data_IF_729105681811
#
_entry.id   IF_729105681811
#
_cell.length_a   1.000
_cell.length_b   1.000
_cell.length_c   1.000
_cell.angle_alpha   90.00
_cell.angle_beta   90.00
_cell.angle_gamma   90.00
#
_symmetry.space_group_name_H-M   'P 1'
#
loop_
_entity.id
_entity.type
_entity.pdbx_description
1 polymer ?
#
# COMPACT_ATOMS: atom_id res chain seq x y z
N UNK A 1 26.58 14.27 -15.95
CA UNK A 1 25.31 15.10 -15.44
C UNK A 1 24.67 13.43 -15.49
N UNK A 2 23.52 13.21 -14.75
CA UNK A 2 22.91 12.00 -14.51
C UNK A 2 21.86 12.31 -16.07
N UNK A 3 21.72 11.49 -16.54
CA UNK A 3 21.37 11.10 -17.91
C UNK A 3 19.75 10.39 -17.54
N UNK A 4 19.43 9.69 -17.08
CA UNK A 4 17.69 9.31 -16.27
C UNK A 4 16.94 10.09 -15.58
N UNK A 5 16.24 10.25 -16.17
CA UNK A 5 14.90 10.83 -15.34
C UNK A 5 15.08 10.24 -14.02
N UNK A 6 14.98 9.38 -13.36
CA UNK A 6 15.76 8.85 -12.10
C UNK A 6 16.79 9.73 -11.14
N UNK A 7 17.76 9.40 -12.36
CA UNK A 7 19.24 10.07 -11.61
C UNK A 7 18.96 11.76 -11.82
N UNK A 8 18.29 12.17 -12.08
CA UNK A 8 17.60 13.53 -12.49
C UNK A 8 17.20 13.96 -11.11
N UNK A 9 15.91 13.48 -10.43
CA UNK A 9 15.47 13.50 -9.40
C UNK A 9 16.31 12.82 -8.01
N UNK A 10 17.02 11.86 -7.66
CA UNK A 10 18.17 11.46 -7.04
C UNK A 10 19.04 12.85 -6.72
N UNK A 11 19.55 13.16 -7.91
CA UNK A 11 20.39 14.15 -7.38
C UNK A 11 19.72 15.11 -7.50
N UNK A 12 18.43 15.90 -7.49
CA UNK A 12 18.04 17.02 -7.20
C UNK A 12 17.37 16.94 -5.90
N UNK A 13 16.63 16.00 -5.45
CA UNK A 13 16.19 15.59 -4.34
C UNK A 13 18.17 15.72 -3.04
N UNK A 14 19.21 15.02 -3.59
CA UNK A 14 20.50 14.92 -2.83
C UNK A 14 20.80 16.65 -3.09
N UNK A 15 20.75 17.50 -4.13
CA UNK A 15 21.01 18.73 -4.23
C UNK A 15 20.35 19.38 -2.85
N UNK A 16 18.82 19.35 -2.66
CA UNK A 16 18.40 19.67 -1.54
C UNK A 16 18.73 19.60 -0.49
N UNK A 17 19.20 18.17 0.03
CA UNK A 17 19.64 17.60 0.87
C UNK A 17 21.53 18.34 1.73
N UNK A 18 22.21 18.95 0.73
CA UNK A 18 23.23 19.98 0.95
C UNK A 18 22.82 21.14 1.24
N UNK A 19 21.94 21.59 1.10
CA UNK A 19 20.87 23.05 1.44
C UNK A 19 20.25 22.64 2.59
N UNK A 20 19.60 21.44 2.82
CA UNK A 20 18.33 21.58 3.78
C UNK A 20 18.44 20.09 4.73
N UNK A 21 19.13 19.65 5.41
CA UNK A 21 19.57 18.76 5.64
C UNK A 21 17.80 17.88 5.87
N UNK A 22 18.13 16.20 5.85
CA UNK A 22 16.98 15.72 5.33
C UNK A 22 16.29 15.68 7.29
N UNK A 23 14.80 15.67 7.26
CA UNK A 23 13.96 15.64 8.10
C UNK A 23 14.86 14.41 9.15
N UNK A 24 14.90 15.14 10.54
CA UNK A 24 15.36 14.03 11.24
C UNK A 24 14.47 12.83 11.16
N UNK A 25 14.46 11.52 11.84
CA UNK A 25 13.81 10.59 11.91
C UNK A 25 12.32 10.82 12.67
N UNK A 26 11.46 10.55 12.14
CA UNK A 26 9.93 10.68 12.98
C UNK A 26 10.11 9.90 14.21
N UNK A 27 10.40 10.32 14.99
CA UNK A 27 10.39 9.35 16.54
C UNK A 27 8.87 9.90 16.62
N UNK A 28 7.93 8.82 16.38
CA UNK A 28 6.65 8.97 16.70
C UNK A 28 6.53 8.91 18.15
N UNK A 29 7.24 8.63 18.92
CA UNK A 29 7.36 8.67 20.93
C UNK A 29 6.69 6.84 20.81
N UNK A 30 6.21 6.62 20.08
CA UNK A 30 5.96 4.95 20.23
C UNK A 30 6.41 3.90 20.11
N UNK A 31 6.73 3.23 21.70
CA UNK A 31 7.26 2.41 21.89
C UNK A 31 6.61 0.63 21.16
N UNK A 32 7.60 -0.08 20.98
CA UNK A 32 6.90 -1.27 20.52
C UNK A 32 6.19 -2.23 21.92
N UNK A 33 5.04 -2.35 22.30
CA UNK A 33 4.54 -3.23 23.47
C UNK A 33 5.06 -4.34 23.51
N UNK A 34 5.27 -5.22 24.77
CA UNK A 34 5.96 -5.78 25.35
C UNK A 34 5.46 -7.62 24.76
N UNK A 35 4.07 -7.22 24.60
CA UNK A 35 3.00 -8.43 23.68
C UNK A 35 3.82 -8.41 22.19
N UNK A 36 3.89 -7.24 21.71
CA UNK A 36 4.41 -7.81 20.29
C UNK A 36 6.11 -8.35 20.32
N UNK A 37 6.59 -7.61 21.19
CA UNK A 37 8.27 -7.74 21.09
C UNK A 37 8.49 -9.24 21.67
N UNK A 38 7.94 -9.46 22.90
CA UNK A 38 7.11 -11.17 23.14
C UNK A 38 7.26 -12.23 22.05
N UNK A 39 6.20 -12.05 21.22
CA UNK A 39 5.70 -12.47 19.81
C UNK A 39 6.97 -12.59 18.74
N UNK A 40 7.76 -11.65 18.84
CA UNK A 40 8.81 -11.76 17.80
C UNK A 40 9.85 -12.63 18.06
N UNK A 41 10.31 -12.45 19.65
CA UNK A 41 11.13 -12.77 20.31
C UNK A 41 11.01 -14.71 20.04
N UNK A 42 9.84 -15.12 20.57
CA UNK A 42 9.00 -16.28 20.47
C UNK A 42 9.77 -16.97 18.72
N UNK A 43 9.01 -16.15 17.96
CA UNK A 43 9.02 -16.80 16.47
C UNK A 43 10.69 -16.07 16.46
N UNK A 44 11.62 -15.74 16.82
CA UNK A 44 13.06 -15.85 16.44
C UNK A 44 13.56 -17.11 17.24
N UNK A 45 12.92 -17.64 18.25
CA UNK A 45 13.17 -18.93 19.29
C UNK A 45 12.73 -20.02 18.53
N UNK A 46 11.81 -19.99 17.69
CA UNK A 46 11.10 -21.17 17.44
C UNK A 46 11.51 -21.49 15.67
N UNK A 47 12.77 -20.73 15.39
CA UNK A 47 13.24 -20.63 13.82
C UNK A 47 12.04 -20.38 12.94
N UNK A 48 11.63 -19.15 13.21
CA UNK A 48 10.08 -18.77 12.41
C UNK A 48 10.88 -17.27 11.51
N UNK A 49 11.82 -16.72 11.52
CA UNK A 49 12.80 -15.83 11.45
C UNK A 49 13.80 -15.87 10.63
N UNK A 50 14.32 -17.08 10.36
CA UNK A 50 15.68 -17.38 9.47
C UNK A 50 15.68 -18.27 8.29
N UNK A 51 14.43 -17.85 7.85
CA UNK A 51 14.70 -18.35 6.78
C UNK A 51 13.07 -17.26 5.54
N UNK A 52 12.91 -17.66 4.29
CA UNK A 52 11.72 -17.09 3.69
C UNK A 52 11.07 -17.50 3.79
N UNK A 53 10.24 -16.27 4.22
CA UNK A 53 8.79 -16.96 4.15
C UNK A 53 7.58 -17.14 2.67
N UNK A 54 6.75 -17.49 2.59
CA UNK A 54 6.05 -17.66 1.50
C UNK A 54 6.20 -16.46 0.89
N UNK A 55 5.93 -16.45 -0.55
CA UNK A 55 5.66 -15.40 -0.79
C UNK A 55 4.46 -14.07 -0.80
N UNK A 56 3.23 -14.66 -1.04
CA UNK A 56 2.75 -13.27 -0.14
C UNK A 56 2.41 -12.90 1.70
N UNK A 57 3.79 -13.28 2.05
CA UNK A 57 3.98 -13.27 3.32
C UNK A 57 3.33 -14.44 4.06
N UNK A 58 3.87 -14.66 5.56
CA UNK A 58 3.09 -15.63 6.67
C UNK A 58 1.81 -15.60 6.33
N UNK A 59 1.59 -17.39 6.66
CA UNK A 59 -0.36 -17.70 6.15
C UNK A 59 -1.12 -16.81 7.10
N UNK A 60 -0.93 -16.89 8.44
CA UNK A 60 -1.89 -16.06 9.68
C UNK A 60 -1.57 -14.31 9.49
N UNK A 61 -0.86 -13.70 8.70
CA UNK A 61 -0.99 -12.53 8.60
C UNK A 61 -2.02 -12.36 7.34
N UNK A 62 -1.99 -13.22 5.94
CA UNK A 62 -2.62 -12.65 5.22
C UNK A 62 -4.20 -12.87 5.22
N UNK A 63 -4.39 -13.91 5.94
CA UNK A 63 -5.41 -14.40 6.66
C UNK A 63 -6.11 -13.22 7.74
N UNK A 64 -5.23 -13.23 8.11
CA UNK A 64 -5.66 -11.77 8.70
C UNK A 64 -6.45 -10.23 8.31
N UNK A 65 -5.20 -10.07 7.26
CA UNK A 65 -5.56 -8.79 6.13
C UNK A 65 -7.22 -9.54 4.87
N UNK A 66 -6.62 -10.65 4.41
CA UNK A 66 -8.08 -11.25 4.03
C UNK A 66 -9.37 -10.78 4.58
N UNK A 67 -9.17 -11.16 5.89
CA UNK A 67 -10.59 -10.97 6.95
C UNK A 67 -11.23 -10.03 7.33
N UNK A 68 -10.03 -8.61 7.11
CA UNK A 68 -10.52 -7.24 7.00
C UNK A 68 -11.17 -6.64 5.91
N UNK A 69 -10.40 -7.47 4.58
CA UNK A 69 -10.95 -6.91 3.45
C UNK A 69 -12.27 -7.47 3.42
N UNK A 70 -12.78 -8.83 4.03
CA UNK A 70 -13.82 -9.12 3.72
C UNK A 70 -14.88 -8.49 4.51
N UNK A 71 -14.56 -8.04 5.85
CA UNK A 71 -15.38 -7.82 7.23
C UNK A 71 -15.84 -5.95 6.29
N UNK A 72 -15.26 -5.63 5.78
CA UNK A 72 -15.29 -4.32 4.35
C UNK A 72 -16.02 -4.86 3.19
N UNK A 73 -16.58 -6.15 2.78
CA UNK A 73 -17.04 -6.37 1.61
C UNK A 73 -16.81 -6.79 0.65
N UNK A 74 -15.23 -6.94 0.55
CA UNK A 74 -14.20 -7.60 -0.13
C UNK A 74 -14.15 -8.42 -0.71
N UNK A 75 -13.87 -8.96 -1.97
CA UNK A 75 -13.65 -9.84 -2.45
C UNK A 75 -11.93 -10.24 -1.74
N UNK A 76 -11.22 -11.05 -1.08
CA UNK A 76 -9.81 -11.25 -0.76
C UNK A 76 -9.60 -13.23 -0.92
N UNK A 77 -8.51 -13.47 -1.36
CA UNK A 77 -7.76 -14.88 -1.21
C UNK A 77 -7.06 -14.19 -0.62
N UNK A 78 -6.67 -14.98 0.67
CA UNK A 78 -5.32 -15.07 1.42
C UNK A 78 -4.59 -15.56 0.81
N UNK A 79 -4.28 -16.36 -0.60
CA UNK A 79 -2.96 -16.82 -0.84
C UNK A 79 -2.70 -16.67 -2.25
N UNK A 80 -3.42 -15.73 -2.40
CA UNK A 80 -3.17 -14.92 -4.58
C UNK A 80 -4.14 -13.40 -4.60
N UNK A 81 -4.65 -13.40 -3.19
CA UNK A 81 -4.84 -11.59 -3.58
C UNK A 81 -5.07 -10.79 -2.42
N UNK A 82 -3.97 -11.50 -1.54
CA UNK A 82 -3.12 -10.61 -0.71
C UNK A 82 -1.62 -10.84 -0.46
N UNK A 83 -1.19 -9.66 -0.13
CA UNK A 83 0.80 -9.64 -0.39
C UNK A 83 1.05 -8.87 0.69
N UNK A 84 1.93 -9.11 1.73
CA UNK A 84 2.75 -8.49 2.57
C UNK A 84 3.87 -7.86 2.10
N UNK A 85 4.37 -6.55 2.43
CA UNK A 85 5.56 -5.51 1.65
C UNK A 85 6.43 -5.32 2.53
N UNK A 86 7.14 -4.91 2.83
CA UNK A 86 8.13 -3.94 3.67
C UNK A 86 8.05 -2.67 4.11
N UNK A 87 6.74 -2.01 3.97
CA UNK A 87 6.50 -0.96 4.09
C UNK A 87 5.27 -0.35 2.98
N UNK A 88 4.52 0.57 3.20
CA UNK A 88 3.51 1.60 1.74
C UNK A 88 4.43 1.05 0.77
N UNK A 89 5.93 2.23 0.71
CA UNK A 89 6.72 2.62 -0.57
C UNK A 89 7.01 1.59 -1.66
N UNK A 90 7.41 0.79 -0.59
CA UNK A 90 7.49 -0.61 -1.69
C UNK A 90 6.12 -1.18 -2.04
N UNK A 91 5.27 -1.08 -1.47
CA UNK A 91 4.14 -1.64 -2.58
C UNK A 91 3.96 -0.64 -3.16
N UNK A 92 3.63 0.82 -3.15
CA UNK A 92 3.58 1.99 -3.98
C UNK A 92 4.33 1.41 -5.52
N UNK A 93 5.51 1.02 -5.35
CA UNK A 93 6.80 0.60 -6.20
C UNK A 93 6.60 -0.06 -7.40
N UNK A 94 6.23 -1.03 -6.42
CA UNK A 94 5.98 -2.86 -6.93
C UNK A 94 4.76 -2.60 -8.07
N UNK A 95 3.81 -1.68 -7.14
CA UNK A 95 2.11 -1.78 -7.78
C UNK A 95 1.66 -1.10 -8.78
N UNK A 96 3.25 -0.24 -9.09
CA UNK A 96 3.03 1.09 -9.82
C UNK A 96 3.70 0.66 -11.15
N UNK A 97 5.23 -0.08 -10.85
CA UNK A 97 5.93 -0.45 -12.08
C UNK A 97 5.01 -2.19 -12.78
N UNK A 98 4.58 -2.62 -11.87
CA UNK A 98 3.56 -4.13 -12.67
C UNK A 98 2.71 -3.37 -13.03
N UNK A 99 1.67 -2.71 -12.76
CA UNK A 99 0.42 -2.12 -13.61
C UNK A 99 0.61 -0.89 -14.38
N UNK A 100 1.04 0.20 -14.31
CA UNK A 100 1.64 1.23 -15.20
C UNK A 100 2.16 1.23 -16.69
N UNK A 101 2.32 0.40 -16.93
CA UNK A 101 3.46 -0.55 -18.41
C UNK A 101 2.09 0.33 -19.34
N UNK A 102 2.35 0.85 -20.60
CA UNK A 102 1.44 0.84 -21.39
C UNK A 102 0.26 1.92 -20.81
N UNK A 103 0.18 2.57 -19.90
CA UNK A 103 -1.10 3.20 -19.62
C UNK A 103 -0.52 4.32 -19.17
N UNK A 104 -1.78 5.67 -19.56
CA UNK A 104 -1.73 6.86 -18.91
C UNK A 104 -1.95 6.90 -16.99
N UNK A 105 -0.56 7.35 -16.58
CA UNK A 105 -0.76 7.44 -15.21
C UNK A 105 -1.44 8.56 -14.49
N UNK A 106 -2.21 8.66 -14.01
CA UNK A 106 -3.26 9.91 -13.51
C UNK A 106 -3.21 9.62 -11.80
N UNK A 107 -2.74 10.69 -11.10
CA UNK A 107 -2.87 11.45 -9.36
C UNK A 107 -4.03 12.01 -9.01
N UNK A 108 -4.76 11.66 -8.44
CA UNK A 108 -5.97 12.64 -7.93
C UNK A 108 -5.12 13.63 -7.07
N UNK A 109 -5.98 14.83 -6.92
CA UNK A 109 -5.61 15.87 -6.07
C UNK A 109 -6.76 16.09 -5.21
N UNK A 110 -6.78 16.21 -3.78
CA UNK A 110 -5.29 15.83 -2.97
C UNK A 110 -5.36 14.17 -3.11
N UNK A 111 -3.75 13.69 -3.74
CA UNK A 111 -3.22 12.08 -3.61
C UNK A 111 -2.51 12.08 -2.77
N UNK A 112 -1.58 10.52 -2.50
CA UNK A 112 -1.25 9.95 -1.52
C UNK A 112 0.07 10.65 -1.06
N UNK A 113 0.59 10.33 0.02
CA UNK A 113 1.70 11.10 0.63
C UNK A 113 2.69 10.42 0.26
N UNK A 114 3.80 11.36 -0.39
CA UNK A 114 5.59 10.53 -1.01
C UNK A 114 5.43 10.31 -2.05
N UNK A 115 4.00 9.42 -3.04
CA UNK A 115 3.37 8.92 -4.68
C UNK A 115 4.11 9.72 -5.56
N UNK A 116 4.90 11.24 -5.52
CA UNK A 116 5.21 11.75 -6.09
C UNK A 116 6.80 11.17 -6.44
N UNK A 117 7.76 10.87 -5.32
CA UNK A 117 8.71 10.85 -5.00
C UNK A 117 8.74 8.94 -5.19
N UNK A 118 8.23 8.28 -5.45
CA UNK A 118 8.23 6.83 -5.96
C UNK A 118 7.91 6.81 -7.61
N UNK A 119 6.91 7.83 -7.97
CA UNK A 119 6.79 7.76 -9.24
C UNK A 119 8.33 7.94 -9.72
N UNK A 120 8.49 9.19 -9.62
CA UNK A 120 10.02 9.65 -10.15
C UNK A 120 11.22 8.32 -9.51
N UNK A 121 10.93 7.90 -8.69
CA UNK A 121 12.11 6.55 -8.66
C UNK A 121 11.31 5.55 -9.46
N UNK A 122 10.01 5.22 -10.05
CA UNK A 122 9.99 4.35 -11.30
C UNK A 122 10.26 4.90 -12.72
N UNK A 123 10.43 6.42 -12.71
CA UNK A 123 10.57 6.72 -14.23
C UNK A 123 9.49 6.97 -14.56
N UNK A 124 8.07 7.07 -13.79
CA UNK A 124 6.55 7.44 -14.25
C UNK A 124 6.12 8.59 -14.35
N UNK A 125 5.76 9.31 -15.16
CA UNK A 125 5.11 10.57 -15.45
C UNK A 125 3.43 10.41 -15.47
N UNK A 126 3.10 10.90 -14.01
CA UNK A 126 1.83 10.92 -13.46
C UNK A 126 1.45 12.15 -14.39
N UNK A 127 -0.18 12.08 -14.64
CA UNK A 127 -0.64 13.29 -14.66
C UNK A 127 -1.53 13.59 -13.38
N UNK A 128 -1.34 15.17 -13.05
CA UNK A 128 -2.03 15.73 -11.80
C UNK A 128 -3.80 15.55 -12.37
N UNK A 129 -4.75 14.64 -11.37
CA UNK A 129 -6.31 14.68 -11.92
C UNK A 129 -6.74 15.49 -10.96
N UNK A 130 -7.62 16.57 -11.27
CA UNK A 130 -8.57 17.64 -10.07
C UNK A 130 -9.65 16.48 -10.12
N UNK A 131 -10.27 16.12 -9.30
CA UNK A 131 -11.75 15.70 -9.02
C UNK A 131 -12.53 16.48 -9.17
N UNK A 132 -12.14 17.97 -8.72
CA UNK A 132 -13.38 18.69 -8.76
C UNK A 132 -13.64 19.96 -10.54
N UNK A 133 -12.50 19.09 -11.38
CA UNK A 133 -13.03 19.10 -12.79
C UNK A 133 -13.75 18.30 -13.33
N UNK A 134 -14.00 18.50 -15.00
CA UNK A 134 -14.63 17.23 -15.65
C UNK A 134 -12.95 16.38 -16.02
N UNK A 135 -13.55 15.45 -15.79
CA UNK A 135 -12.35 14.23 -15.87
C UNK A 135 -12.48 13.77 -17.61
N UNK A 136 -11.28 13.66 -17.46
CA UNK A 136 -10.93 13.31 -18.98
C UNK A 136 -11.56 11.86 -19.83
N UNK A 137 -12.33 11.77 -21.18
CA UNK A 137 -12.22 10.54 -21.79
C UNK A 137 -10.80 9.89 -22.02
N UNK A 138 -10.55 9.12 -21.38
CA UNK A 138 -9.40 8.15 -21.60
C UNK A 138 -9.45 6.60 -22.06
N UNK A 139 -8.39 6.15 -22.88
CA UNK A 139 -8.14 4.92 -22.77
C UNK A 139 -6.83 4.21 -22.06
N UNK A 140 -6.74 2.93 -21.66
CA UNK A 140 -5.79 2.32 -20.88
C UNK A 140 -4.79 3.53 -19.95
N UNK A 141 -5.73 3.58 -18.97
CA UNK A 141 -5.26 4.38 -17.50
C UNK A 141 -5.17 3.74 -16.70
N UNK A 142 -4.43 4.31 -15.18
CA UNK A 142 -4.38 3.82 -14.19
C UNK A 142 -4.53 5.15 -13.58
N UNK A 143 -5.05 4.61 -12.14
CA UNK A 143 -5.07 6.22 -11.25
C UNK A 143 -4.94 5.49 -9.73
N UNK A 144 -4.13 6.26 -9.21
CA UNK A 144 -3.49 6.30 -7.85
C UNK A 144 -4.33 7.51 -7.07
N UNK A 145 -4.61 7.16 -5.94
CA UNK A 145 -5.79 7.53 -5.58
C UNK A 145 -5.21 7.43 -4.00
N UNK A 146 -5.89 8.67 -3.18
CA UNK A 146 -5.71 8.56 -1.47
C UNK A 146 -7.18 8.82 -1.44
N UNK A 147 -7.83 7.34 -0.71
CA UNK A 147 -9.64 8.14 -0.90
C UNK A 147 -9.71 9.08 0.51
N UNK A 148 -8.85 8.88 1.49
CA UNK A 148 -9.01 9.40 2.95
C UNK A 148 -8.82 10.79 2.29
N UNK A 149 -8.20 11.42 1.51
CA UNK A 149 -8.46 12.59 1.51
C UNK A 149 -9.52 13.06 0.59
N UNK A 150 -10.30 12.84 0.24
CA UNK A 150 -11.76 12.91 -0.84
C UNK A 150 -12.90 12.93 -0.22
N UNK A 151 -14.12 14.13 -0.43
CA UNK A 151 -15.04 13.88 -0.21
C UNK A 151 -15.69 12.50 -0.52
N UNK A 152 -16.27 12.00 -0.02
CA UNK A 152 -17.76 10.66 -0.78
C UNK A 152 -18.13 11.20 -2.14
N UNK A 153 -18.45 12.29 -2.95
CA UNK A 153 -18.89 12.96 -3.70
C UNK A 153 -17.74 12.74 -4.42
N UNK A 154 -16.36 12.85 -4.32
CA UNK A 154 -15.39 12.90 -4.96
C UNK A 154 -14.91 11.37 -5.36
N UNK A 155 -14.80 10.66 -4.33
CA UNK A 155 -14.73 9.04 -4.41
C UNK A 155 -15.41 8.32 -5.26
N UNK A 156 -16.88 8.93 -4.92
CA UNK A 156 -18.13 8.02 -5.80
C UNK A 156 -17.77 8.47 -7.30
N UNK A 157 -17.10 9.99 -7.97
CA UNK A 157 -17.04 10.21 -9.36
C UNK A 157 -15.68 9.97 -10.04
N UNK A 158 -15.05 9.96 -9.03
CA UNK A 158 -13.56 9.03 -9.67
C UNK A 158 -14.08 6.82 -9.74
N UNK A 159 -14.99 6.79 -8.94
CA UNK A 159 -15.29 5.10 -9.06
C UNK A 159 -16.70 5.23 -10.48
N UNK A 160 -17.21 6.26 -10.36
CA UNK A 160 -17.80 5.96 -12.11
C UNK A 160 -16.81 6.16 -13.25
N UNK A 161 -16.14 6.99 -13.29
CA UNK A 161 -14.96 7.92 -13.95
C UNK A 161 -14.34 6.53 -14.56
N UNK A 162 -13.52 5.79 -13.56
CA UNK A 162 -13.11 4.50 -13.49
C UNK A 162 -13.52 2.89 -14.16
N UNK A 163 -14.95 3.35 -13.85
CA UNK A 163 -15.86 2.61 -14.50
C UNK A 163 -16.71 2.71 -16.14
N UNK A 164 -16.49 3.73 -16.26
CA UNK A 164 -16.74 4.09 -17.65
C UNK A 164 -15.76 4.00 -18.76
N UNK A 165 -14.58 4.11 -18.13
CA UNK A 165 -13.24 4.01 -18.91
C UNK A 165 -12.36 2.79 -18.73
N UNK A 166 -12.66 2.19 -18.00
CA UNK A 166 -12.04 0.72 -17.36
C UNK A 166 -10.10 1.24 -16.81
N UNK A 167 -10.84 1.96 -15.80
CA UNK A 167 -9.40 2.62 -15.71
C UNK A 167 -8.54 1.75 -14.19
N UNK A 168 -7.83 1.24 -14.16
CA UNK A 168 -6.52 0.79 -13.31
C UNK A 168 -6.42 1.55 -12.23
N UNK A 169 -6.92 1.24 -10.93
CA UNK A 169 -7.00 1.77 -9.73
C UNK A 169 -6.12 1.28 -8.73
N UNK A 170 -5.28 1.74 -8.60
CA UNK A 170 -4.37 2.04 -7.23
C UNK A 170 -5.09 2.52 -6.04
N UNK A 171 -5.85 2.34 -5.42
CA UNK A 171 -6.51 2.39 -3.83
C UNK A 171 -5.49 3.25 -2.92
N UNK A 172 -5.05 3.57 -2.48
CA UNK A 172 -3.92 3.96 -1.37
C UNK A 172 -4.81 4.66 -0.20
N UNK A 173 -5.01 3.36 0.32
CA UNK A 173 -5.93 3.47 2.10
C UNK A 173 -4.71 3.18 2.93
N UNK A 174 -3.20 3.54 3.26
CA UNK A 174 -2.56 3.43 4.12
C UNK A 174 -2.55 4.23 5.38
N UNK A 175 -3.07 5.57 4.84
CA UNK A 175 -3.33 7.02 6.15
C UNK A 175 -4.62 6.62 6.85
N UNK A 176 -5.37 5.31 6.47
CA UNK A 176 -6.59 5.03 7.14
C UNK A 176 -5.54 4.00 7.77
N UNK A 177 -6.60 3.68 9.48
CA UNK A 177 -6.53 2.82 10.68
C UNK A 177 -6.74 1.77 10.21
N UNK A 178 -6.29 0.52 10.06
CA UNK A 178 -6.55 -0.85 10.00
C UNK A 178 -7.99 -1.31 10.66
N UNK A 179 -8.10 -0.33 11.69
CA UNK A 179 -9.76 -0.60 12.76
C UNK A 179 -10.49 0.33 12.28
N UNK A 180 -10.78 1.18 11.20
CA UNK A 180 -11.08 2.31 10.97
C UNK A 180 -12.82 1.71 11.09
N UNK A 181 -13.78 2.24 11.65
CA UNK A 181 -15.38 1.78 11.68
C UNK A 181 -15.58 2.56 10.77
N UNK A 182 -16.79 2.46 10.24
CA UNK A 182 -17.71 3.24 8.93
C UNK A 182 -16.62 3.42 7.61
N UNK A 183 -15.34 2.79 7.66
CA UNK A 183 -14.46 3.35 6.59
C UNK A 183 -14.97 2.19 5.50
N UNK A 184 -15.01 2.74 4.33
CA UNK A 184 -15.77 2.58 2.85
C UNK A 184 -14.81 2.32 1.82
N UNK A 185 -13.98 1.38 1.59
CA UNK A 185 -12.87 1.24 0.68
C UNK A 185 -13.38 1.50 -0.58
N UNK A 186 -12.42 2.07 -1.36
CA UNK A 186 -12.78 2.51 -2.76
C UNK A 186 -13.25 1.16 -3.70
N UNK A 187 -12.46 0.11 -3.45
CA UNK A 187 -12.92 -0.83 -4.28
C UNK A 187 -14.34 -1.48 -4.24
N UNK A 188 -14.90 -1.09 -2.79
CA UNK A 188 -16.73 -1.28 -2.42
C UNK A 188 -17.67 -0.23 -3.11
N UNK A 189 -16.97 0.68 -4.05
CA UNK A 189 -17.90 1.13 -5.14
C UNK A 189 -18.16 0.57 -6.40
N UNK A 190 -19.70 0.48 -6.62
CA UNK A 190 -20.10 -0.23 -7.77
C UNK A 190 -18.73 -0.64 -9.06
N UNK A 191 -19.02 -1.84 -9.40
CA UNK A 191 -18.50 -1.68 -10.44
C UNK A 191 -16.55 -1.83 -9.92
N UNK A 192 -15.84 -1.15 -8.85
CA UNK A 192 -14.63 -1.04 -8.59
C UNK A 192 -14.02 -2.19 -8.23
N UNK A 193 -14.38 -3.05 -7.73
CA UNK A 193 -13.58 -4.39 -7.28
C UNK A 193 -12.72 -4.95 -8.14
N UNK A 194 -13.17 -5.45 -9.36
CA UNK A 194 -12.53 -6.12 -9.88
C UNK A 194 -11.25 -5.42 -10.63
N UNK A 195 -11.17 -3.97 -10.65
CA UNK A 195 -10.28 -3.03 -11.08
C UNK A 195 -9.17 -2.04 -10.12
N UNK A 196 -9.43 -2.85 -9.08
CA UNK A 196 -8.84 -1.87 -7.49
C UNK A 196 -7.67 -2.76 -7.16
N UNK A 197 -6.32 -2.59 -6.85
CA UNK A 197 -5.86 -3.01 -6.11
C UNK A 197 -5.65 -1.66 -4.77
N UNK A 198 -6.00 -2.46 -3.43
CA UNK A 198 -5.99 -1.94 -2.51
C UNK A 198 -4.67 -1.59 -1.57
N UNK A 199 -4.24 -0.77 -1.41
CA UNK A 199 -2.76 -0.64 -0.54
C UNK A 199 -3.20 -0.05 0.84
N UNK A 200 -2.11 -0.93 1.89
CA UNK A 200 -2.86 -0.79 3.13
C UNK A 200 -1.67 -0.78 3.80
N UNK A 201 -1.41 -0.21 5.10
CA UNK A 201 -0.55 -0.39 6.46
C UNK A 201 -1.48 -1.23 7.50
N UNK A 202 -0.62 -1.19 8.11
CA UNK A 202 -1.21 -1.59 9.51
C UNK A 202 -1.10 -0.49 10.78
N UNK A 203 -1.77 1.26 10.33
CA UNK A 203 -1.85 2.22 11.15
C UNK A 203 -2.72 1.85 11.72
N UNK A 204 -2.42 2.44 13.03
CA UNK A 204 -3.45 2.41 14.12
C UNK A 204 -3.47 0.43 14.83
N UNK A 205 -3.11 0.15 14.58
CA UNK A 205 -2.34 -0.97 15.12
C UNK A 205 -1.31 -0.50 16.14
N UNK A 206 -1.72 -0.46 17.65
CA UNK A 206 -0.18 0.03 18.19
C UNK A 206 1.17 -0.71 18.04
N UNK A 207 1.99 0.35 18.34
CA UNK A 207 3.35 -0.37 18.93
C UNK A 207 4.14 -0.92 17.42
N UNK A 208 3.93 -0.63 16.19
CA UNK A 208 4.06 -1.03 14.61
C UNK A 208 4.48 -0.38 14.24
N UNK A 209 4.45 0.67 13.88
CA UNK A 209 4.29 1.83 13.04
C UNK A 209 6.20 1.93 12.11
N UNK A 210 7.01 1.45 13.01
CA UNK A 210 8.63 1.47 12.82
C UNK A 210 8.75 -0.08 12.18
N UNK A 211 7.94 -1.06 12.06
CA UNK A 211 8.61 -2.18 11.60
C UNK A 211 8.80 -2.31 10.28
N UNK A 212 8.43 -1.41 9.35
CA UNK A 212 8.51 -1.31 8.07
C UNK A 212 7.48 -2.58 7.49
N UNK A 213 6.36 -2.87 7.43
CA UNK A 213 5.27 -3.75 7.11
C UNK A 213 3.78 -3.43 6.94
N UNK A 214 3.67 -3.76 5.40
CA UNK A 214 2.02 -3.00 4.98
C UNK A 214 1.81 -4.40 4.08
N UNK A 215 1.08 -3.68 3.47
CA UNK A 215 0.40 -4.73 2.21
C UNK A 215 -0.40 -4.29 1.10
N UNK A 216 -0.81 -5.35 0.67
CA UNK A 216 -2.01 -4.95 -1.14
C UNK A 216 -2.57 -5.64 -1.03
N UNK A 217 -4.16 -5.43 -1.79
CA UNK A 217 -4.91 -6.72 -1.45
C UNK A 217 -5.63 -5.95 -2.74
N UNK A 218 -6.67 -7.42 -4.12
CA UNK A 218 -7.30 -7.27 -4.62
C UNK A 218 -7.56 -7.98 -5.61
N UNK A 219 -8.21 -7.73 -6.42
CA UNK A 219 -8.27 -9.56 -8.19
C UNK A 219 -6.95 -9.75 -7.83
N UNK A 220 -7.29 -11.30 -8.06
CA UNK A 220 -6.21 -12.27 -8.64
C UNK A 220 -5.27 -11.09 -9.75
N UNK A 221 -6.17 -11.20 -10.62
CA UNK A 221 -5.20 -10.48 -11.88
C UNK A 221 -4.21 -9.29 -11.81
N UNK A 222 -4.64 -8.39 -10.54
CA UNK A 222 -3.76 -7.20 -10.44
C UNK A 222 -2.76 -8.14 -9.36
N UNK A 223 -3.01 -8.82 -8.50
CA UNK A 223 -2.09 -9.19 -6.92
C UNK A 223 -1.17 -10.08 -7.56
N UNK A 224 -1.40 -10.89 -8.34
CA UNK A 224 -0.65 -11.80 -8.70
C UNK A 224 0.07 -10.81 -10.10
N UNK A 225 0.24 -10.08 -10.66
CA UNK A 225 1.23 -9.51 -11.29
C UNK A 225 1.86 -8.39 -10.67
N UNK A 226 1.82 -7.70 -9.47
CA UNK A 226 2.21 -7.00 -8.40
C UNK A 226 3.20 -8.04 -7.58
N UNK A 227 2.86 -9.06 -7.11
CA UNK A 227 3.13 -10.01 -6.23
C UNK A 227 4.60 -10.73 -7.04
N UNK A 228 4.51 -11.28 -8.23
CA UNK A 228 5.19 -11.82 -8.98
C UNK A 228 6.90 -10.50 -9.45
N UNK A 229 6.55 -9.43 -9.77
CA UNK A 229 7.32 -8.46 -9.46
C UNK A 229 7.78 -8.50 -8.08
N UNK A 230 7.61 -7.67 -6.94
CA UNK A 230 7.83 -7.79 -5.46
C UNK A 230 8.55 -9.00 -5.40
N UNK A 231 8.47 -10.58 -5.51
CA UNK A 231 8.79 -11.34 -5.96
C UNK A 231 10.70 -11.36 -6.32
N UNK A 232 10.67 -10.64 -7.08
CA UNK A 232 12.27 -10.71 -8.00
C UNK A 232 12.82 -9.09 -7.53
N UNK A 233 12.16 -8.39 -6.48
CA UNK A 233 13.06 -7.36 -5.68
C UNK A 233 13.28 -7.63 -4.39
N UNK A 234 12.38 -8.33 -3.76
CA UNK A 234 12.23 -8.81 -2.02
C UNK A 234 11.66 -10.53 -1.90
N UNK A 235 12.29 -11.24 -2.35
CA UNK A 235 11.60 -12.05 -2.27
C UNK A 235 10.48 -12.92 -1.31
N UNK A 236 10.95 -12.06 0.21
CA UNK A 236 9.87 -12.24 0.78
C UNK A 236 10.31 -10.84 1.89
N UNK A 237 9.06 -9.98 2.67
CA UNK A 237 9.40 -9.37 3.45
C UNK A 237 9.75 -9.74 5.12
N UNK A 238 10.84 -9.29 5.32
CA UNK A 238 11.06 -9.81 6.69
C UNK A 238 10.14 -10.10 7.81
N UNK A 239 10.06 -11.53 7.96
CA UNK A 239 9.89 -12.52 9.12
C UNK A 239 9.70 -11.65 10.31
N UNK A 240 10.65 -10.73 11.07
CA UNK A 240 9.96 -10.30 12.27
C UNK A 240 8.60 -9.26 12.11
N UNK A 241 9.11 -8.30 10.92
CA UNK A 241 8.09 -7.46 11.13
C UNK A 241 6.67 -8.14 10.75
N UNK A 242 6.78 -9.22 10.00
CA UNK A 242 5.06 -10.11 9.97
C UNK A 242 4.86 -10.59 11.08
N UNK A 243 5.53 -10.74 12.10
CA UNK A 243 4.95 -11.45 13.42
C UNK A 243 5.04 -10.52 14.70
N UNK A 244 5.45 -9.05 13.66
CA UNK A 244 4.70 -7.79 14.45
C UNK A 244 3.55 -7.69 14.21
N UNK A 245 3.23 -7.18 13.21
CA UNK A 245 2.14 -6.95 12.63
C UNK A 245 0.62 -8.22 12.85
N UNK A 246 1.22 -9.43 12.94
CA UNK A 246 0.56 -10.39 13.31
C UNK A 246 -0.26 -10.19 14.91
N UNK A 247 1.02 -9.88 15.65
CA UNK A 247 0.67 -9.79 17.27
C UNK A 247 -0.26 -8.16 17.27
N UNK A 248 0.42 -7.52 16.59
CA UNK A 248 -0.65 -6.29 16.92
C UNK A 248 -1.60 -6.31 16.39
N UNK A 249 -2.04 -7.06 15.16
CA UNK A 249 -3.69 -7.24 14.71
C UNK A 249 -4.35 -8.25 15.73
N UNK A 250 -3.86 -9.11 16.46
CA UNK A 250 -4.59 -9.87 17.27
C UNK A 250 -5.02 -8.79 18.28
N UNK A 251 -3.84 -8.21 19.02
CA UNK A 251 -4.09 -7.75 20.31
C UNK A 251 -5.18 -6.82 20.02
N UNK A 252 -5.59 -5.80 19.30
CA UNK A 252 -6.47 -5.09 19.25
C UNK A 252 -8.24 -5.16 18.67
N UNK A 253 -7.48 -6.82 18.01
CA UNK A 253 -9.30 -7.94 17.87
C UNK A 253 -9.39 -8.46 19.32
N UNK A 254 -8.89 -8.67 20.27
CA UNK A 254 -9.10 -9.07 21.41
C UNK A 254 -9.46 -8.11 22.29
N UNK A 255 -8.93 -6.73 21.99
CA UNK A 255 -9.10 -5.22 22.73
C UNK A 255 -10.80 -4.61 22.86
N UNK A 256 -11.08 -5.12 21.78
CA UNK A 256 -12.33 -4.96 20.97
C UNK A 256 -13.68 -5.85 21.46
N UNK A 257 -13.32 -7.03 22.03
CA UNK A 257 -14.28 -8.33 22.13
C UNK A 257 -14.92 -8.39 23.43
#
# INVERSE_FOLDING_TARGET
MPTTALGRAVAKRAQHWLTTPPPDPIDSGSSTSAEVRAAVQQAMTDHLCDHYTRRPGIAPLCKAIAAHMQAHGLEADADNGVVVTGGVDETRYVALHALAPGKIVYIAQPGPNYAETVLALAGIEAQALNVNAELPAVEDALLLVDPAQLSADAQSQLAEWAVAYDVTVIADESDLSFFAEGHRPFAQHPGCAQRTLTVGSFKGADSIDHWQVAWFGGPKKLAVAVRDLKQAMTISSPAPAQYAALAAVKQMQEADA
#
